data_IF_671831686706
#
_entry.id   IF_671831686706
#
_cell.length_a   1.000
_cell.length_b   1.000
_cell.length_c   1.000
_cell.angle_alpha   90.00
_cell.angle_beta   90.00
_cell.angle_gamma   90.00
#
_symmetry.space_group_name_H-M   'P 1'
#
loop_
_entity.id
_entity.type
_entity.pdbx_description
1 polymer ?
#
# COMPACT_ATOMS: atom_id res chain seq x y z
N UNK A 1 16.51 6.51 2.46
CA UNK A 1 15.41 6.86 1.49
C UNK A 1 14.46 5.88 0.88
N UNK A 2 13.18 6.36 0.78
CA UNK A 2 11.90 5.61 0.39
C UNK A 2 12.39 5.38 -1.43
N UNK A 3 12.22 4.20 -1.75
CA UNK A 3 12.50 3.67 -3.07
C UNK A 3 11.68 3.35 -4.05
N UNK A 4 10.60 2.85 -2.63
CA UNK A 4 9.38 1.58 -3.15
C UNK A 4 8.29 2.33 -2.54
N UNK A 5 7.62 2.72 -3.06
CA UNK A 5 5.80 3.11 -2.31
C UNK A 5 4.78 2.85 -3.19
N UNK A 6 3.92 1.91 -2.27
CA UNK A 6 3.15 0.25 -2.63
C UNK A 6 1.72 0.92 -2.06
N UNK A 7 0.68 1.38 -2.89
CA UNK A 7 -0.56 1.67 -2.28
C UNK A 7 -1.55 0.38 -2.24
N UNK A 8 -1.80 0.17 -1.64
CA UNK A 8 -3.18 -0.83 -0.87
C UNK A 8 -4.52 -0.53 -1.47
N UNK A 9 -4.87 -1.66 -2.06
CA UNK A 9 -6.45 -2.21 -2.38
C UNK A 9 -6.69 -3.35 -2.78
N UNK A 10 -7.57 -3.43 -3.36
CA UNK A 10 -8.49 -4.88 -3.80
C UNK A 10 -8.67 -4.70 -5.28
N UNK A 11 -8.36 -5.22 -6.30
CA UNK A 11 -8.59 -5.23 -8.12
C UNK A 11 -10.37 -5.05 -7.76
N UNK A 12 -10.66 -4.67 -8.62
CA UNK A 12 -12.26 -4.49 -9.16
C UNK A 12 -12.94 -3.62 -9.42
N UNK A 13 -13.66 -3.28 -9.77
CA UNK A 13 -14.82 -1.92 -10.39
C UNK A 13 -15.61 -2.08 -8.47
N UNK A 14 -15.61 -3.16 -8.11
CA UNK A 14 -16.73 -3.19 -7.32
C UNK A 14 -15.98 -2.79 -6.03
N UNK A 15 -14.65 -2.86 -5.62
CA UNK A 15 -13.65 -1.91 -5.00
C UNK A 15 -13.16 -0.60 -5.05
N UNK A 16 -12.99 -0.07 -5.92
CA UNK A 16 -12.50 0.66 -6.27
C UNK A 16 -12.51 2.03 -5.48
N UNK A 17 -14.36 2.43 -5.04
CA UNK A 17 -14.76 3.56 -4.24
C UNK A 17 -14.61 3.38 -2.93
N UNK A 18 -14.20 1.72 -2.53
CA UNK A 18 -14.14 1.56 -0.72
C UNK A 18 -12.94 2.26 -0.59
N UNK A 19 -13.01 2.15 1.23
CA UNK A 19 -12.18 2.22 2.41
C UNK A 19 -11.08 2.15 1.88
N UNK A 20 -11.26 0.83 1.84
CA UNK A 20 -10.36 -0.54 1.94
C UNK A 20 -8.87 -0.14 0.26
N UNK A 21 -9.60 0.72 -0.47
CA UNK A 21 -8.83 1.34 -1.62
C UNK A 21 -7.86 2.27 -1.53
N UNK A 22 -8.03 3.03 -0.70
CA UNK A 22 -7.56 4.39 0.07
C UNK A 22 -6.48 5.02 -0.53
N UNK A 23 -5.29 3.81 -0.11
CA UNK A 23 -3.92 3.46 -0.54
C UNK A 23 -4.19 3.48 -1.93
N UNK A 24 -4.46 2.88 -2.97
CA UNK A 24 -4.44 2.71 -4.46
C UNK A 24 -4.99 4.93 -4.88
N UNK A 25 -5.73 4.78 -4.06
CA UNK A 25 -6.05 6.39 -4.09
C UNK A 25 -5.06 7.72 -4.14
N UNK A 26 -4.19 7.22 -3.51
CA UNK A 26 -2.86 8.28 -2.89
C UNK A 26 -1.49 7.56 -4.16
N UNK A 27 -1.47 6.36 -4.06
CA UNK A 27 -0.66 6.22 -4.78
C UNK A 27 -0.94 6.87 -6.37
N UNK A 28 -2.28 6.99 -6.97
CA UNK A 28 -2.85 7.64 -8.27
C UNK A 28 -2.84 9.07 -8.51
N UNK A 29 -2.55 9.49 -6.81
CA UNK A 29 -1.95 10.98 -7.05
C UNK A 29 -0.98 11.04 -7.13
N UNK A 30 -0.18 10.42 -6.86
CA UNK A 30 1.11 10.57 -6.53
C UNK A 30 2.16 10.40 -7.74
N UNK A 31 1.36 9.23 -8.13
CA UNK A 31 1.69 9.14 -10.02
C UNK A 31 1.80 10.05 -10.89
N UNK A 32 -0.13 10.70 -10.60
CA UNK A 32 0.09 12.07 -11.17
C UNK A 32 1.16 13.30 -10.97
N UNK A 33 1.35 13.74 -9.64
CA UNK A 33 2.16 14.29 -9.02
C UNK A 33 3.65 14.23 -9.69
N UNK A 34 4.26 13.35 -9.99
CA UNK A 34 5.32 12.85 -9.75
C UNK A 34 5.90 12.40 -11.65
N UNK A 35 4.55 12.74 -12.38
CA UNK A 35 4.69 12.47 -13.79
C UNK A 35 5.20 10.93 -14.10
N UNK A 36 4.96 10.21 -13.17
CA UNK A 36 4.68 8.29 -13.57
C UNK A 36 3.39 7.52 -14.29
N UNK A 37 3.64 7.16 -15.12
CA UNK A 37 2.72 6.38 -15.28
C UNK A 37 2.52 4.78 -14.91
N UNK A 38 1.55 4.41 -13.98
CA UNK A 38 1.08 2.73 -13.73
C UNK A 38 0.68 2.15 -14.62
N UNK A 39 1.80 1.21 -15.04
CA UNK A 39 1.56 0.32 -16.24
C UNK A 39 1.24 -0.95 -15.13
N UNK A 40 0.61 -1.76 -16.03
CA UNK A 40 0.20 -3.30 -15.54
C UNK A 40 1.41 -4.40 -16.11
N UNK A 41 2.28 -4.55 -14.93
CA UNK A 41 2.97 -5.31 -15.06
C UNK A 41 2.60 -6.92 -14.28
N UNK A 42 2.94 -7.92 -15.43
CA UNK A 42 2.85 -9.42 -14.41
C UNK A 42 3.82 -9.98 -14.11
N UNK A 43 4.61 -9.58 -14.23
CA UNK A 43 5.68 -9.89 -13.05
C UNK A 43 6.00 -9.44 -11.50
N UNK A 44 5.05 -8.66 -10.93
CA UNK A 44 5.28 -8.31 -10.05
C UNK A 44 3.48 -7.88 -9.54
N UNK A 45 2.80 -8.81 -10.36
CA UNK A 45 0.82 -8.31 -9.95
C UNK A 45 0.61 -7.24 -9.40
N UNK A 46 0.60 -6.18 -10.70
CA UNK A 46 -0.01 -5.33 -10.20
C UNK A 46 0.92 -4.27 -10.97
N UNK A 47 0.39 -2.57 -10.75
CA UNK A 47 0.23 -1.85 -12.10
C UNK A 47 1.59 -0.85 -11.32
N UNK A 48 2.65 -0.63 -11.99
CA UNK A 48 4.02 0.28 -11.29
C UNK A 48 4.48 1.10 -12.39
N UNK A 49 4.98 1.66 -11.23
CA UNK A 49 5.64 3.39 -12.17
C UNK A 49 6.89 3.40 -11.86
N UNK A 50 7.76 3.54 -12.51
CA UNK A 50 9.48 4.07 -12.07
C UNK A 50 9.32 5.84 -12.63
N UNK A 51 9.71 6.34 -11.19
CA UNK A 51 9.78 7.69 -11.57
C UNK A 51 11.71 8.06 -11.12
N UNK A 52 11.69 8.68 -12.00
CA UNK A 52 13.14 9.02 -11.87
C UNK A 52 13.50 10.67 -11.03
N UNK A 53 14.07 10.24 -9.83
CA UNK A 53 14.49 11.20 -8.53
C UNK A 53 15.93 11.87 -8.52
N UNK A 54 16.11 12.91 -8.11
CA UNK A 54 17.78 13.13 -8.62
C UNK A 54 18.48 12.19 -7.08
N UNK A 55 18.04 11.41 -6.69
CA UNK A 55 18.76 10.67 -5.46
C UNK A 55 18.34 9.26 -6.61
N UNK A 56 18.13 8.93 -7.53
CA UNK A 56 17.53 7.71 -8.29
C UNK A 56 15.99 7.59 -8.13
N UNK A 57 16.21 6.54 -8.90
CA UNK A 57 14.88 5.97 -9.05
C UNK A 57 13.82 5.47 -7.80
N UNK A 58 12.56 5.97 -8.16
CA UNK A 58 11.66 5.88 -6.83
C UNK A 58 10.32 4.63 -7.77
N UNK A 59 10.57 3.54 -7.51
CA UNK A 59 9.07 2.90 -7.61
C UNK A 59 7.73 2.85 -7.23
N UNK A 60 7.10 3.18 -7.83
CA UNK A 60 4.93 2.98 -7.59
C UNK A 60 4.14 1.81 -7.75
N UNK A 61 3.86 1.01 -6.77
CA UNK A 61 3.01 -0.31 -6.96
C UNK A 61 1.95 0.07 -6.80
N UNK A 62 0.86 -0.68 -7.54
CA UNK A 62 -0.11 -1.15 -6.70
C UNK A 62 -0.60 -2.24 -7.03
N UNK A 63 -0.80 -3.34 -6.26
CA UNK A 63 -1.10 -4.66 -6.41
C UNK A 63 -2.18 -5.36 -6.25
N UNK A 64 -2.58 -5.72 -7.86
CA UNK A 64 -3.22 -6.38 -8.38
C UNK A 64 -4.06 -7.61 -7.49
N UNK A 65 -3.27 -8.15 -6.69
CA UNK A 65 -3.61 -9.46 -5.81
C UNK A 65 -4.74 -8.97 -4.65
N UNK A 66 -5.43 -9.73 -4.57
CA UNK A 66 -6.73 -9.22 -3.27
C UNK A 66 -5.67 -8.90 -2.37
N UNK A 67 -6.43 -8.34 -0.96
CA UNK A 67 -5.53 -7.66 -0.08
C UNK A 67 -5.07 -8.45 0.65
N UNK A 68 -5.75 -9.51 1.08
CA UNK A 68 -4.46 -10.30 2.09
C UNK A 68 -3.53 -11.46 1.39
N UNK A 69 -3.32 -11.15 -0.18
CA UNK A 69 -2.18 -11.36 -0.93
C UNK A 69 -0.97 -10.01 -1.46
N UNK A 70 -1.05 -9.01 -0.49
CA UNK A 70 -0.74 -7.39 -1.24
C UNK A 70 1.01 -8.55 -0.90
N UNK A 71 1.63 -8.96 -0.63
CA UNK A 71 3.19 -8.84 -0.13
C UNK A 71 3.53 -10.21 -1.70
N UNK A 72 2.36 -10.54 -2.07
CA UNK A 72 3.51 -11.46 -3.52
C UNK A 72 3.68 -10.49 -4.70
N UNK A 73 2.81 -8.79 -4.16
CA UNK A 73 3.18 -7.81 -5.31
C UNK A 73 5.04 -7.51 -5.21
N UNK A 74 5.07 -7.18 -3.42
CA UNK A 74 5.90 -6.20 -2.64
C UNK A 74 6.83 -7.05 -3.14
N UNK A 75 6.96 -8.14 -2.59
CA UNK A 75 8.41 -8.65 -2.05
C UNK A 75 9.18 -9.33 -3.55
N UNK A 76 8.32 -9.54 -5.19
CA UNK A 76 9.07 -9.93 -5.62
C UNK A 76 9.73 -8.64 -6.18
N UNK A 77 9.22 -7.59 -6.54
CA UNK A 77 9.73 -5.96 -6.75
C UNK A 77 10.77 -5.90 -6.30
N UNK A 78 10.88 -5.97 -4.88
CA UNK A 78 11.65 -5.49 -3.67
C UNK A 78 13.34 -6.39 -4.13
N UNK A 79 13.06 -7.55 -4.26
CA UNK A 79 14.03 -8.61 -4.32
C UNK A 79 14.96 -8.28 -5.93
N UNK A 80 14.24 -8.21 -6.59
CA UNK A 80 14.64 -7.62 -7.54
C UNK A 80 15.79 -6.72 -7.94
N UNK A 81 14.85 -5.44 -7.56
CA UNK A 81 15.34 -3.80 -7.41
C UNK A 81 16.51 -3.73 -6.06
N UNK A 82 16.81 -5.45 -5.33
CA UNK A 82 17.47 -5.24 -4.18
C UNK A 82 17.02 -3.56 -3.23
N UNK A 83 15.81 -3.51 -2.97
CA UNK A 83 15.41 -2.23 -2.06
C UNK A 83 14.88 -3.18 -0.29
N UNK A 84 15.48 -2.53 0.40
CA UNK A 84 15.27 -2.75 1.34
C UNK A 84 14.08 -2.34 1.99
N UNK A 85 13.83 -3.22 3.08
CA UNK A 85 12.29 -2.94 3.98
C UNK A 85 11.96 -1.48 4.45
N UNK A 86 13.23 -0.74 5.12
CA UNK A 86 13.03 -0.22 5.16
C UNK A 86 13.31 1.45 4.32
N UNK A 87 13.45 1.03 2.83
CA UNK A 87 13.25 1.55 1.91
C UNK A 87 11.80 1.68 1.33
N UNK A 88 10.73 1.19 2.13
CA UNK A 88 9.68 0.95 1.68
C UNK A 88 8.24 1.61 2.42
N UNK A 89 7.92 2.28 1.84
CA UNK A 89 6.39 2.74 2.13
C UNK A 89 5.53 2.41 1.79
N UNK A 90 4.24 1.66 2.85
CA UNK A 90 3.39 1.26 2.64
C UNK A 90 2.22 1.75 2.79
N UNK A 91 1.10 2.58 1.78
CA UNK A 91 0.22 3.08 1.98
C UNK A 91 -1.19 2.79 2.09
N UNK A 92 -1.77 2.56 3.47
CA UNK A 92 -2.82 1.78 3.61
C UNK A 92 -4.08 2.86 4.60
N UNK A 93 -5.13 2.00 4.25
CA UNK A 93 -6.39 2.46 5.15
C UNK A 93 -6.16 2.18 6.29
N UNK A 94 -6.52 3.33 7.38
CA UNK A 94 -6.43 3.18 9.16
C UNK A 94 -7.92 3.27 9.65
N UNK A 95 -8.05 2.55 10.47
CA UNK A 95 -9.26 2.60 11.50
C UNK A 95 -9.05 3.38 12.47
N UNK A 96 -7.85 3.78 13.26
CA UNK A 96 -7.71 4.28 13.92
C UNK A 96 -7.50 5.72 14.47
N UNK A 97 -7.28 6.26 13.22
CA UNK A 97 -7.28 7.88 12.58
C UNK A 97 -8.59 8.38 11.94
N UNK A 98 -9.00 9.40 12.09
CA UNK A 98 -9.92 9.69 11.74
C UNK A 98 -9.89 10.57 10.14
N UNK A 99 -10.81 10.16 9.50
CA UNK A 99 -11.18 10.82 7.78
C UNK A 99 -10.39 12.31 8.04
N UNK A 100 -9.70 12.08 6.90
CA UNK A 100 -8.88 13.29 6.35
C UNK A 100 -7.32 13.32 6.99
N UNK A 101 -7.63 12.75 8.11
CA UNK A 101 -5.89 12.55 8.59
C UNK A 101 -4.94 11.62 8.21
N UNK A 102 -4.08 11.93 8.25
CA UNK A 102 -2.54 10.25 7.81
C UNK A 102 -1.38 10.85 8.59
N UNK A 103 -0.73 9.64 9.05
CA UNK A 103 0.53 9.53 10.12
C UNK A 103 1.13 8.79 9.56
N UNK A 104 2.51 8.96 9.55
CA UNK A 104 3.59 8.51 9.06
C UNK A 104 4.16 7.58 10.38
N UNK A 105 4.92 6.64 10.24
CA UNK A 105 5.09 5.39 11.19
C UNK A 105 6.17 4.26 10.56
N UNK A 106 7.10 3.79 11.03
CA UNK A 106 7.92 3.27 10.99
C UNK A 106 7.69 2.38 11.64
N UNK A 107 7.82 0.38 11.46
CA UNK A 107 7.29 -0.52 11.78
C UNK A 107 6.27 -0.67 12.82
N UNK A 108 6.13 -1.28 13.57
CA UNK A 108 4.77 -2.02 14.41
C UNK A 108 3.78 -3.21 13.84
N UNK A 109 3.12 -3.26 14.53
CA UNK A 109 1.98 -3.92 14.45
C UNK A 109 1.19 -3.91 13.17
N UNK A 110 0.28 -4.62 12.52
CA UNK A 110 -0.73 -4.74 11.37
C UNK A 110 -2.05 -4.31 11.30
N UNK A 111 -2.19 -4.07 12.76
CA UNK A 111 -3.45 -3.59 13.27
C UNK A 111 -4.71 -4.67 12.75
N UNK A 112 -4.83 -5.69 12.67
CA UNK A 112 -5.63 -6.42 11.89
C UNK A 112 -5.78 -6.39 10.48
N UNK A 113 -5.09 -5.57 9.37
CA UNK A 113 -5.21 -4.81 8.10
C UNK A 113 -4.50 -5.94 7.49
N UNK A 114 -5.39 -6.86 6.88
CA UNK A 114 -4.77 -8.25 5.94
C UNK A 114 -3.34 -7.79 4.91
N UNK A 115 -3.54 -6.82 4.65
CA UNK A 115 -2.52 -6.14 3.52
C UNK A 115 -1.45 -6.31 4.19
N UNK A 116 -1.21 -5.58 5.18
CA UNK A 116 0.10 -5.31 6.14
C UNK A 116 0.56 -6.79 6.74
N UNK A 117 -0.39 -7.52 7.14
CA UNK A 117 -0.13 -8.73 7.53
C UNK A 117 0.45 -9.50 6.65
N UNK A 118 0.73 -9.19 5.06
CA UNK A 118 0.87 -10.15 4.65
C UNK A 118 2.20 -9.72 3.71
N UNK A 119 2.47 -8.39 4.19
CA UNK A 119 3.29 -7.47 3.69
C UNK A 119 4.65 -8.27 4.37
N UNK A 120 4.40 -7.98 5.80
CA UNK A 120 5.16 -8.74 6.85
C UNK A 120 5.37 -9.92 6.89
N UNK A 121 4.61 -10.57 6.27
CA UNK A 121 5.23 -12.32 6.34
C UNK A 121 6.21 -12.51 5.23
N UNK A 122 5.52 -12.14 4.42
CA UNK A 122 6.59 -12.15 2.45
C UNK A 122 7.69 -11.32 2.42
N UNK A 123 8.34 -9.66 3.26
CA UNK A 123 9.23 -9.38 3.50
C UNK A 123 10.11 -10.25 4.99
N UNK A 124 9.15 -10.82 5.69
CA UNK A 124 10.07 -11.42 6.95
C UNK A 124 9.55 -10.53 8.16
N UNK A 125 9.88 -9.14 7.84
CA UNK A 125 9.77 -7.89 8.89
C UNK A 125 8.65 -7.34 8.92
N UNK A 126 8.61 -6.68 10.07
CA UNK A 126 7.71 -5.40 9.90
C UNK A 126 8.11 -4.39 9.79
N UNK A 127 9.16 -4.01 9.38
CA UNK A 127 10.47 -2.88 9.99
C UNK A 127 10.39 -2.12 8.32
N UNK A 128 8.70 -2.07 7.77
CA UNK A 128 9.03 -0.87 6.90
C UNK A 128 7.78 0.50 7.21
N UNK A 129 8.12 1.32 6.42
CA UNK A 129 7.67 2.75 6.54
C UNK A 129 5.91 2.31 6.35
N UNK A 130 4.99 2.89 6.80
CA UNK A 130 3.39 3.43 6.61
C UNK A 130 2.99 4.51 6.52
N UNK A 131 2.59 4.61 5.34
CA UNK A 131 1.13 6.02 5.51
C UNK A 131 0.18 5.53 5.87
N UNK A 132 -0.89 5.73 7.22
CA UNK A 132 -1.71 5.77 7.76
C UNK A 132 -2.96 6.72 7.00
N UNK A 133 -3.70 6.16 5.88
CA UNK A 133 -4.89 7.14 6.02
C UNK A 133 -5.79 6.72 6.84
N UNK A 134 -6.26 7.39 7.22
CA UNK A 134 -7.61 7.59 8.53
C UNK A 134 -8.69 7.81 7.33
N UNK A 135 -9.18 6.81 8.20
CA UNK A 135 -11.07 6.00 7.55
C UNK A 135 -11.87 6.57 8.53
N UNK A 136 -11.57 6.03 10.00
CA UNK A 136 -12.38 5.82 11.03
C UNK A 136 -12.47 4.56 11.14
N UNK A 137 -13.23 4.47 12.28
CA UNK A 137 -13.52 2.97 13.10
C UNK A 137 -15.37 3.52 13.17
N UNK A 138 -16.17 2.23 12.36
CA UNK A 138 -17.35 2.29 12.88
C UNK A 138 -17.95 1.88 14.40
N UNK A 139 -16.86 1.92 15.37
CA UNK A 139 -17.57 1.53 16.37
C UNK A 139 -17.56 -0.05 17.41
N UNK A 140 -18.25 -1.09 16.25
CA UNK A 140 -18.48 -2.47 16.18
C UNK A 140 -17.40 -2.82 15.59
N UNK A 141 -16.46 -3.67 15.96
CA UNK A 141 -15.24 -4.64 15.49
C UNK A 141 -15.88 -5.64 14.62
N UNK A 142 -17.03 -5.97 14.46
CA UNK A 142 -17.95 -6.79 14.05
C UNK A 142 -18.33 -6.35 12.43
N UNK A 143 -18.18 -5.17 12.20
CA UNK A 143 -18.82 -3.95 11.48
C UNK A 143 -17.12 -3.42 10.24
N UNK A 144 -16.19 -4.03 11.09
CA UNK A 144 -14.92 -3.69 10.24
C UNK A 144 -14.83 -4.05 9.26
N UNK A 145 -14.90 -5.23 8.61
CA UNK A 145 -15.09 -5.83 7.27
C UNK A 145 -16.18 -5.00 6.25
N UNK A 146 -17.20 -5.31 6.74
CA UNK A 146 -18.07 -4.36 6.19
C UNK A 146 -18.07 -3.35 5.41
N UNK A 147 -17.51 -2.37 6.95
CA UNK A 147 -17.20 -0.61 6.70
C UNK A 147 -16.16 -0.14 5.27
N UNK A 148 -15.05 -1.59 6.03
CA UNK A 148 -13.43 -1.32 5.23
C UNK A 148 -14.40 -1.17 3.19
N UNK A 149 -15.11 -1.97 3.31
CA UNK A 149 -15.57 -2.68 1.91
C UNK A 149 -16.84 -1.99 1.49
N UNK A 150 -16.75 -0.58 2.25
CA UNK A 150 -17.67 0.47 1.40
C UNK A 150 -17.31 1.56 1.54
#
# INVERSE_FOLDING_TARGET
MIRLIVGLGNPGAEYEDTRHNAGFWWVDGAARKLGGQLVHDPKYHGFVARVNRPEGPVWLLQPLTYMNLSGKAVSPLARFFKILPDEILVVHDELDIRPGEMKLKKGGGNGGHNGLKDIQAQLGTPDFWRLRLGIGHPGDRNEVSNYVLR
#
